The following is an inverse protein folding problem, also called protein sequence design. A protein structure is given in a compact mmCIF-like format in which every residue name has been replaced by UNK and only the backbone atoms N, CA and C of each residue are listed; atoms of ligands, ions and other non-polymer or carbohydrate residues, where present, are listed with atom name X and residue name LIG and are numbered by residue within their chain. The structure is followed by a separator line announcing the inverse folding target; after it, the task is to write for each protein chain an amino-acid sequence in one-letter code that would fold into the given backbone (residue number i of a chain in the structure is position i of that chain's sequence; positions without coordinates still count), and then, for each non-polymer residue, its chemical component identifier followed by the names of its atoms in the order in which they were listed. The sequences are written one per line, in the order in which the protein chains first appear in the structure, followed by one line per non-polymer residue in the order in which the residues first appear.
data_IF_080014093804
#
_entry.id   IF_080014093804
#
_cell.length_a   1.000
_cell.length_b   1.000
_cell.length_c   1.000
_cell.angle_alpha   90.00
_cell.angle_beta   90.00
_cell.angle_gamma   90.00
#
_symmetry.space_group_name_H-M   'P 1'
#
loop_
_entity.id
_entity.type
_entity.pdbx_description
1 polymer ?
#
# COMPACT_ATOMS: atom_id res chain seq x y z
N UNK A 1 27.37 -16.64 31.75
CA UNK A 1 26.29 -18.09 32.17
C UNK A 1 25.44 -17.84 31.31
N UNK A 2 25.37 -18.78 30.29
CA UNK A 2 24.06 -19.18 29.19
C UNK A 2 23.20 -20.02 29.95
N UNK A 3 22.29 -19.39 30.37
CA UNK A 3 21.33 -20.69 30.58
C UNK A 3 20.68 -21.22 29.41
N UNK A 4 20.06 -22.72 29.41
CA UNK A 4 19.88 -23.12 28.89
C UNK A 4 18.14 -22.52 27.99
N UNK A 5 17.97 -22.79 26.96
CA UNK A 5 16.47 -22.75 26.53
C UNK A 5 15.50 -23.37 27.71
N UNK A 6 14.51 -22.53 27.98
CA UNK A 6 13.31 -23.14 28.65
C UNK A 6 13.06 -24.58 27.80
N UNK A 7 12.68 -25.44 28.24
CA UNK A 7 11.54 -26.54 27.78
C UNK A 7 10.31 -26.05 27.68
N UNK A 8 9.33 -25.73 26.57
CA UNK A 8 8.18 -25.53 26.87
C UNK A 8 7.39 -26.98 26.38
N UNK A 9 6.67 -27.56 27.16
CA UNK A 9 5.08 -28.57 27.37
C UNK A 9 4.73 -28.27 25.65
N UNK A 10 4.97 -29.54 24.91
CA UNK A 10 4.16 -29.41 23.71
C UNK A 10 2.59 -29.18 23.91
N UNK A 11 2.25 -29.43 24.88
CA UNK A 11 0.40 -29.11 25.63
C UNK A 11 0.22 -28.07 25.08
N UNK A 12 1.14 -26.98 25.60
CA UNK A 12 1.28 -25.86 25.21
C UNK A 12 0.83 -25.24 23.56
N UNK A 13 1.18 -25.83 22.76
CA UNK A 13 1.14 -25.58 21.36
C UNK A 13 -0.44 -25.66 20.84
N UNK A 14 -0.99 -24.95 20.57
CA UNK A 14 -2.66 -24.55 19.81
C UNK A 14 -3.05 -24.37 18.78
N UNK A 15 -2.64 -25.47 17.67
CA UNK A 15 -2.48 -24.70 16.08
C UNK A 15 -4.11 -24.18 15.51
N UNK A 16 -4.83 -24.59 16.39
CA UNK A 16 -6.36 -23.62 15.77
C UNK A 16 -6.35 -21.89 16.34
N UNK A 17 -5.48 -22.24 17.58
CA UNK A 17 -5.13 -20.49 18.22
C UNK A 17 -4.19 -20.33 17.35
N UNK A 18 -3.13 -20.81 17.13
CA UNK A 18 -2.03 -20.09 16.39
C UNK A 18 -2.47 -19.79 14.40
N UNK A 19 -3.37 -20.54 14.54
CA UNK A 19 -4.02 -20.64 12.69
C UNK A 19 -4.49 -18.82 13.00
N UNK A 20 -5.79 -19.25 13.92
CA UNK A 20 -6.52 -17.54 14.37
C UNK A 20 -5.52 -16.35 14.46
N UNK A 21 -4.49 -16.40 15.37
CA UNK A 21 -3.82 -15.22 15.45
C UNK A 21 -2.66 -14.54 14.51
N UNK A 22 -2.28 -16.14 13.30
CA UNK A 22 -1.73 -15.85 12.11
C UNK A 22 -2.86 -14.61 11.32
N UNK A 23 -3.90 -15.34 11.09
CA UNK A 23 -4.80 -14.41 10.31
C UNK A 23 -5.05 -13.22 10.47
N UNK A 24 -5.42 -13.11 12.09
CA UNK A 24 -5.56 -11.44 12.91
C UNK A 24 -4.46 -10.78 12.29
N UNK A 25 -2.97 -11.05 12.20
CA UNK A 25 -1.50 -10.97 12.18
C UNK A 25 -1.91 -10.38 10.41
N UNK A 26 -2.20 -11.24 9.89
CA UNK A 26 -1.83 -11.33 8.14
C UNK A 26 -2.94 -9.93 7.94
N UNK A 27 -4.15 -9.73 8.58
CA UNK A 27 -4.99 -8.86 8.23
C UNK A 27 -4.46 -7.38 8.71
N UNK A 28 -4.03 -7.60 9.37
CA UNK A 28 -3.48 -6.50 10.34
C UNK A 28 -2.40 -5.88 9.53
N UNK A 29 -1.60 -6.46 8.91
CA UNK A 29 -0.19 -6.21 8.14
C UNK A 29 -0.57 -5.76 6.75
N UNK A 30 -2.17 -6.27 6.26
CA UNK A 30 -2.32 -5.65 5.04
C UNK A 30 -3.36 -4.40 5.36
N UNK A 31 -4.00 -4.81 5.98
CA UNK A 31 -4.76 -3.11 6.06
C UNK A 31 -3.52 -1.81 6.39
N UNK A 32 -2.44 -2.21 6.78
CA UNK A 32 -1.50 -1.00 6.91
C UNK A 32 -0.69 -0.88 5.81
N UNK A 33 -0.75 -2.00 4.70
CA UNK A 33 0.15 -2.17 3.49
C UNK A 33 -0.98 -0.76 2.89
N UNK A 34 -2.47 -1.51 2.68
CA UNK A 34 -3.27 -0.59 2.15
C UNK A 34 -3.57 0.96 2.27
N UNK A 35 -3.33 1.41 3.90
CA UNK A 35 -3.27 2.96 4.19
C UNK A 35 -1.81 3.42 3.70
N UNK A 36 -1.17 2.38 3.43
CA UNK A 36 0.25 3.01 3.12
C UNK A 36 0.61 3.60 1.56
N UNK A 37 -0.28 2.31 1.13
CA UNK A 37 -0.22 2.84 -0.45
C UNK A 37 -1.22 3.79 -0.97
N UNK A 38 -2.43 3.57 -0.07
CA UNK A 38 -3.43 5.22 -0.21
C UNK A 38 -3.53 6.38 0.53
N UNK A 39 -1.94 6.30 1.16
CA UNK A 39 -1.52 7.71 2.33
C UNK A 39 -2.78 7.87 3.21
N UNK A 40 -3.94 6.66 3.77
CA UNK A 40 -4.32 7.41 4.71
C UNK A 40 -3.56 6.56 5.95
N UNK A 41 -3.90 7.83 6.84
CA UNK A 41 -3.27 8.42 8.04
C UNK A 41 -4.28 7.16 8.74
N UNK A 42 -3.16 6.76 10.12
CA UNK A 42 -3.02 5.57 10.89
C UNK A 42 -4.05 5.63 12.05
N UNK A 43 -4.42 7.24 12.09
CA UNK A 43 -5.59 7.46 12.85
C UNK A 43 -7.24 7.41 12.62
N UNK A 44 -7.25 7.48 11.13
CA UNK A 44 -8.21 7.85 10.23
C UNK A 44 -8.92 6.02 10.34
N UNK A 45 -10.46 6.16 10.99
CA UNK A 45 -10.84 4.82 11.02
C UNK A 45 -10.89 4.01 9.90
N UNK A 46 -10.82 2.59 9.57
CA UNK A 46 -11.47 2.17 8.16
C UNK A 46 -12.88 1.36 8.58
N UNK A 47 -13.25 0.74 7.19
CA UNK A 47 -14.11 -0.34 7.64
C UNK A 47 -13.56 -1.87 6.94
N UNK A 48 -13.84 -2.63 7.26
CA UNK A 48 -13.52 -4.38 6.81
C UNK A 48 -14.68 -5.22 6.66
N UNK A 49 -14.35 -5.54 5.02
CA UNK A 49 -15.64 -5.90 4.70
C UNK A 49 -15.09 -7.65 4.34
N UNK A 50 -15.27 -8.45 5.00
CA UNK A 50 -14.62 -10.15 4.57
C UNK A 50 -15.71 -11.10 4.34
N UNK A 51 -14.98 -11.96 3.14
CA UNK A 51 -15.80 -12.74 2.48
C UNK A 51 -15.15 -14.02 3.17
N UNK A 52 -15.84 -15.10 3.87
CA UNK A 52 -15.36 -16.06 4.21
C UNK A 52 -16.43 -16.85 4.84
N UNK A 53 -15.92 -18.49 4.87
CA UNK A 53 -16.97 -19.10 5.67
C UNK A 53 -17.79 -19.04 7.33
N UNK A 54 -18.74 -19.46 7.16
CA UNK A 54 -19.32 -18.89 8.58
C UNK A 54 -18.62 -19.22 9.54
N UNK A 55 -17.75 -20.14 10.08
CA UNK A 55 -16.81 -20.46 11.29
C UNK A 55 -15.30 -19.26 11.51
N UNK A 56 -14.87 -19.37 10.18
CA UNK A 56 -14.11 -18.04 10.23
C UNK A 56 -14.80 -16.45 10.15
N UNK A 57 -16.03 -16.19 9.73
CA UNK A 57 -16.65 -14.80 10.49
C UNK A 57 -17.09 -14.93 12.22
N UNK A 58 -17.43 -16.47 12.82
CA UNK A 58 -17.26 -15.58 14.09
C UNK A 58 -16.00 -15.90 14.67
N UNK A 59 -14.95 -16.19 14.44
CA UNK A 59 -14.05 -16.52 14.75
C UNK A 59 -13.54 -14.91 14.62
N UNK A 60 -13.78 -14.17 13.69
CA UNK A 60 -13.39 -12.92 13.12
C UNK A 60 -13.92 -11.56 13.99
N UNK A 61 -15.47 -12.34 14.38
CA UNK A 61 -16.68 -10.95 15.64
C UNK A 61 -15.75 -11.36 16.78
N UNK A 62 -15.11 -12.67 17.59
CA UNK A 62 -14.92 -12.42 18.88
C UNK A 62 -13.47 -11.67 18.54
N UNK A 63 -12.21 -11.57 17.64
CA UNK A 63 -11.59 -10.88 17.63
C UNK A 63 -11.35 -9.41 16.61
N UNK A 64 -12.80 -8.63 16.43
CA UNK A 64 -12.78 -7.61 15.81
C UNK A 64 -12.91 -6.07 16.88
N UNK A 65 -12.73 -6.78 18.05
CA UNK A 65 -11.49 -5.26 19.22
C UNK A 65 -10.17 -5.23 19.01
N UNK A 66 -9.59 -6.36 18.49
CA UNK A 66 -8.19 -5.98 18.20
C UNK A 66 -7.80 -5.32 16.45
N UNK A 67 -8.80 -5.50 15.86
CA UNK A 67 -8.74 -4.62 14.57
C UNK A 67 -8.96 -3.43 14.68
N UNK A 68 -9.73 -2.92 15.33
CA UNK A 68 -10.24 -1.50 16.09
C UNK A 68 -8.89 -0.61 16.61
N UNK A 69 -8.47 -1.66 17.85
CA UNK A 69 -7.08 -1.39 18.55
C UNK A 69 -5.78 -1.08 18.04
N UNK A 70 -5.65 -2.72 17.56
CA UNK A 70 -4.32 -2.54 16.69
C UNK A 70 -4.03 -1.61 15.14
N UNK A 71 -5.15 -1.53 14.31
CA UNK A 71 -5.21 -0.92 12.99
C UNK A 71 -6.28 0.07 12.84
N UNK A 72 -7.27 0.37 13.56
CA UNK A 72 -8.11 1.78 13.30
C UNK A 72 -9.12 0.95 12.20
N UNK A 73 -9.48 -0.31 12.34
CA UNK A 73 -10.29 -0.69 11.24
C UNK A 73 -11.49 -1.51 12.03
N UNK A 74 -12.44 -1.29 11.42
CA UNK A 74 -14.23 -1.88 12.69
C UNK A 74 -14.47 -2.77 11.42
N UNK A 75 -14.89 -4.02 12.07
CA UNK A 75 -15.13 -5.04 11.07
C UNK A 75 -16.54 -4.95 11.00
N UNK A 76 -16.83 -4.46 9.47
CA UNK A 76 -18.30 -4.20 9.41
C UNK A 76 -19.10 -5.49 8.96
N UNK A 77 -18.25 -6.25 7.74
CA UNK A 77 -19.03 -7.26 7.61
C UNK A 77 -18.22 -8.76 7.27
N UNK A 78 -18.83 -9.72 8.01
CA UNK A 78 -18.12 -10.74 7.74
C UNK A 78 -19.12 -12.08 7.16
N UNK A 79 -19.00 -12.92 6.25
CA UNK A 79 -19.34 -13.95 5.85
C UNK A 79 -18.87 -14.31 4.49
N UNK A 80 -19.89 -15.37 3.71
CA UNK A 80 -20.05 -15.72 2.57
C UNK A 80 -20.65 -14.99 1.50
N UNK A 81 -21.37 -14.02 1.84
CA UNK A 81 -22.28 -13.59 0.69
C UNK A 81 -21.80 -11.83 0.96
N UNK A 82 -20.58 -11.65 1.93
CA UNK A 82 -20.14 -10.36 1.63
C UNK A 82 -19.33 -10.42 -0.24
N UNK A 83 -20.18 -9.45 -0.31
CA UNK A 83 -19.79 -8.46 -1.85
C UNK A 83 -18.81 -7.34 -1.76
N UNK A 84 -17.57 -7.42 -2.81
CA UNK A 84 -17.06 -6.05 -2.73
C UNK A 84 -17.96 -4.78 -2.63
N UNK A 85 -17.24 -4.01 -1.88
CA UNK A 85 -17.79 -2.57 -2.39
C UNK A 85 -17.33 -1.84 -3.13
N UNK A 86 -18.09 -0.72 -3.84
CA UNK A 86 -18.12 0.24 -5.00
C UNK A 86 -16.35 0.53 -4.02
N UNK A 87 -14.92 0.43 -5.34
CA UNK A 87 -13.75 1.38 -5.20
C UNK A 87 -13.16 0.63 -3.55
N UNK A 88 -12.81 -0.47 -3.64
CA UNK A 88 -12.41 -1.22 -2.44
C UNK A 88 -10.82 -1.51 -2.78
N UNK A 89 -10.16 -1.58 -1.74
CA UNK A 89 -8.56 -2.41 -2.46
C UNK A 89 -9.26 -3.70 -1.89
N UNK A 90 -8.69 -4.69 -2.26
CA UNK A 90 -9.27 -5.90 -1.75
C UNK A 90 -7.33 -6.78 -1.72
N UNK A 91 -7.47 -7.60 -0.68
CA UNK A 91 -6.46 -8.47 -0.93
C UNK A 91 -7.04 -9.70 -0.34
N UNK A 92 -6.23 -11.24 -0.34
CA UNK A 92 -6.64 -12.26 -0.54
C UNK A 92 -5.90 -12.96 0.58
N UNK A 93 -6.72 -13.45 1.80
CA UNK A 93 -5.67 -14.57 2.53
C UNK A 93 -6.10 -15.78 2.41
N UNK A 94 -5.35 -16.89 2.65
CA UNK A 94 -5.18 -18.16 2.93
C UNK A 94 -6.46 -18.70 2.75
N UNK A 95 -7.40 -17.99 3.76
CA UNK A 95 -9.34 -18.70 3.97
C UNK A 95 -9.87 -17.52 3.72
N UNK A 96 -9.81 -16.45 2.98
CA UNK A 96 -10.73 -15.48 2.86
C UNK A 96 -10.23 -14.38 2.28
N UNK A 97 -11.41 -13.52 1.70
CA UNK A 97 -10.94 -12.09 0.93
C UNK A 97 -11.62 -10.77 1.42
N UNK A 98 -11.11 -10.05 1.53
CA UNK A 98 -10.70 -8.87 2.23
C UNK A 98 -10.47 -7.60 1.65
N UNK A 99 -11.80 -6.63 1.88
CA UNK A 99 -11.89 -5.57 1.18
C UNK A 99 -12.03 -4.52 2.08
N UNK A 100 -11.71 -3.26 1.58
CA UNK A 100 -11.43 -1.88 2.30
C UNK A 100 -11.71 -1.17 1.53
N UNK A 101 -13.20 -0.71 2.36
CA UNK A 101 -13.76 0.94 0.94
C UNK A 101 -13.09 1.93 0.98
N UNK A 102 -11.89 2.20 -0.03
CA UNK A 102 -11.71 3.23 -0.05
C UNK A 102 -12.73 4.85 -0.07
N UNK A 103 -13.79 4.59 -0.47
CA UNK A 103 -14.47 5.76 -0.51
C UNK A 103 -14.87 6.59 0.61
N UNK A 104 -14.38 8.69 0.38
CA UNK A 104 -14.34 9.31 1.15
C UNK A 104 -12.97 9.15 2.02
N UNK A 105 -11.93 8.21 1.87
CA UNK A 105 -10.98 7.33 2.44
C UNK A 105 -9.64 8.14 2.06
N UNK A 106 -9.85 8.39 0.79
CA UNK A 106 -8.78 9.09 -0.53
C UNK A 106 -9.46 10.45 -0.54
N UNK A 107 -8.41 11.08 -0.08
CA UNK A 107 -9.07 12.95 -0.74
C UNK A 107 -7.80 12.78 -1.94
N UNK A 108 -8.79 12.94 -2.98
CA UNK A 108 -8.67 13.19 -3.80
C UNK A 108 -8.48 14.17 -5.02
N UNK A 109 -8.51 15.17 -4.31
CA UNK A 109 -8.27 16.58 -4.31
C UNK A 109 -6.65 16.71 -3.99
N UNK A 110 -6.49 16.22 -2.56
CA UNK A 110 -5.17 16.30 -1.90
C UNK A 110 -3.95 15.00 -2.61
N UNK A 111 -4.48 14.24 -3.18
CA UNK A 111 -3.42 13.27 -3.58
C UNK A 111 -3.57 14.06 -4.88
N UNK A 112 -4.48 14.47 -6.22
CA UNK A 112 -4.21 15.07 -7.49
C UNK A 112 -3.42 16.17 -7.17
N UNK A 113 -3.85 17.01 -6.34
CA UNK A 113 -2.94 18.33 -5.84
C UNK A 113 -1.09 17.69 -5.19
N UNK A 114 -1.15 16.46 -4.96
CA UNK A 114 0.62 15.92 -4.72
C UNK A 114 1.02 15.44 -6.16
N UNK A 115 0.35 14.79 -6.96
CA UNK A 115 0.40 14.29 -8.05
C UNK A 115 0.89 15.30 -9.47
N UNK A 116 0.14 16.51 -9.22
CA UNK A 116 0.16 17.41 -10.16
C UNK A 116 1.76 18.48 -9.76
N UNK A 117 1.80 18.47 -8.59
CA UNK A 117 3.29 18.89 -7.90
C UNK A 117 4.45 17.99 -8.51
N UNK A 118 4.59 16.95 -8.43
CA UNK A 118 5.44 15.58 -8.61
C UNK A 118 5.72 15.88 -10.01
N UNK A 119 4.38 15.98 -11.09
CA UNK A 119 4.35 16.48 -12.41
C UNK A 119 5.17 16.99 -12.60
N UNK A 120 5.20 18.46 -12.13
CA UNK A 120 5.52 19.87 -12.56
C UNK A 120 7.31 19.72 -11.96
N UNK A 121 7.49 18.69 -10.91
CA UNK A 121 8.85 18.38 -10.49
C UNK A 121 9.40 18.22 -11.73
N UNK A 122 8.87 16.83 -11.82
CA UNK A 122 9.59 16.07 -13.36
C UNK A 122 9.28 16.91 -14.70
N UNK A 123 8.60 17.33 -15.07
CA UNK A 123 8.58 18.38 -15.98
C UNK A 123 9.90 19.42 -15.65
N UNK A 124 9.99 20.14 -14.47
CA UNK A 124 11.32 21.29 -14.90
C UNK A 124 12.51 20.01 -15.13
N UNK A 125 12.45 19.30 -14.63
CA UNK A 125 13.63 18.05 -14.77
C UNK A 125 14.26 17.61 -15.94
N UNK A 126 12.90 17.44 -16.82
CA UNK A 126 13.41 17.34 -17.78
C UNK A 126 13.63 18.23 -18.85
N UNK A 127 13.17 19.14 -19.02
CA UNK A 127 13.30 20.48 -19.39
C UNK A 127 14.86 21.14 -19.26
N UNK A 128 15.49 20.82 -18.13
CA UNK A 128 16.94 21.02 -17.31
C UNK A 128 17.67 20.02 -18.24
N UNK A 129 17.41 18.98 -17.98
CA UNK A 129 18.14 17.95 -18.96
C UNK A 129 18.58 17.84 -20.22
N UNK A 130 17.46 18.32 -20.95
CA UNK A 130 17.25 18.29 -22.42
C UNK A 130 18.47 19.55 -22.49
N UNK A 131 17.92 20.76 -22.11
CA UNK A 131 18.94 22.16 -22.14
C UNK A 131 20.31 21.80 -21.97
N UNK A 132 20.46 21.26 -20.84
CA UNK A 132 22.01 20.61 -20.57
C UNK A 132 22.25 19.76 -22.36
N UNK A 133 21.62 18.44 -22.56
CA UNK A 133 22.20 17.86 -23.76
C UNK A 133 21.98 18.33 -24.91
N UNK A 134 21.08 19.97 -25.39
CA UNK A 134 21.56 20.71 -26.69
C UNK A 134 22.26 21.77 -26.22
N UNK A 135 22.81 21.88 -25.14
CA UNK A 135 24.24 22.69 -25.35
C UNK A 135 25.44 22.15 -25.88
N UNK A 136 25.73 22.72 -26.92
CA UNK A 136 27.30 22.10 -27.89
C UNK A 136 28.03 21.76 -27.39
N UNK A 137 27.98 23.52 -25.91
CA UNK A 137 29.83 23.41 -25.28
C UNK A 137 29.97 22.55 -24.28
N UNK A 138 28.80 22.29 -23.74
CA UNK A 138 28.24 21.18 -22.65
C UNK A 138 28.71 19.94 -23.46
N UNK A 139 27.85 19.37 -24.32
CA UNK A 139 28.76 18.11 -24.74
C UNK A 139 29.95 17.96 -25.72
N UNK A 140 30.31 18.93 -25.84
CA UNK A 140 31.63 18.54 -26.38
C UNK A 140 32.69 18.33 -25.06
N UNK A 141 32.30 18.72 -23.85
CA UNK A 141 33.77 19.05 -22.81
C UNK A 141 33.07 17.96 -21.79
N UNK A 142 32.28 17.61 -21.69
CA UNK A 142 31.69 16.40 -20.57
C UNK A 142 32.09 15.46 -20.70
N UNK A 143 32.53 14.46 -19.98
CA UNK A 143 32.75 13.31 -20.16
C UNK A 143 31.75 12.09 -20.80
N UNK A 144 31.91 11.07 -21.53
CA UNK A 144 31.09 10.43 -22.32
C UNK A 144 29.63 9.55 -20.91
N UNK A 145 30.43 9.50 -19.74
CA UNK A 145 29.46 9.29 -18.57
C UNK A 145 28.71 9.92 -18.14
N UNK A 146 29.52 10.92 -18.38
CA UNK A 146 28.36 12.39 -17.55
C UNK A 146 27.36 12.38 -18.69
N UNK A 147 27.32 12.37 -19.77
CA UNK A 147 26.64 12.28 -21.15
C UNK A 147 25.58 11.32 -20.89
N UNK A 148 25.73 10.07 -20.82
CA UNK A 148 25.21 9.16 -20.51
C UNK A 148 24.14 9.33 -19.46
N UNK A 149 24.78 9.03 -18.21
CA UNK A 149 24.49 9.51 -17.27
C UNK A 149 22.99 10.44 -17.39
N UNK A 150 23.15 11.45 -17.93
CA UNK A 150 22.60 12.87 -18.06
C UNK A 150 21.03 12.26 -18.73
N UNK A 151 21.25 11.27 -20.12
CA UNK A 151 20.55 10.98 -20.92
C UNK A 151 19.74 9.60 -19.92
N UNK A 152 20.02 8.72 -19.43
CA UNK A 152 19.34 7.48 -18.65
C UNK A 152 18.79 8.35 -17.54
N UNK A 153 18.86 9.73 -16.72
CA UNK A 153 17.95 10.54 -15.80
C UNK A 153 16.87 11.02 -16.69
N UNK A 154 17.41 11.48 -17.56
CA UNK A 154 16.16 12.19 -18.59
C UNK A 154 15.42 10.96 -18.99
N UNK A 155 15.40 9.84 -19.53
CA UNK A 155 15.04 8.75 -19.85
C UNK A 155 13.85 8.17 -18.38
N UNK A 156 14.83 8.35 -17.15
CA UNK A 156 13.59 8.10 -16.14
C UNK A 156 12.50 8.67 -15.88
N UNK A 157 12.71 10.03 -16.15
CA UNK A 157 12.12 11.31 -15.59
C UNK A 157 10.82 11.03 -16.75
N UNK A 158 11.01 10.84 -17.61
CA UNK A 158 10.34 10.53 -18.99
C UNK A 158 9.35 9.36 -18.12
N UNK A 159 9.96 8.21 -18.01
CA UNK A 159 8.72 7.20 -17.54
C UNK A 159 7.66 7.60 -16.41
N UNK A 160 8.59 7.98 -15.08
CA UNK A 160 7.53 8.33 -13.91
C UNK A 160 6.90 9.40 -14.74
N UNK A 161 7.04 10.75 -15.28
CA UNK A 161 6.06 11.51 -15.75
C UNK A 161 5.22 11.11 -16.31
N UNK A 162 5.12 9.73 -17.20
CA UNK A 162 4.06 9.35 -17.71
C UNK A 162 3.50 8.20 -16.92
N UNK A 163 3.69 7.84 -16.02
CA UNK A 163 3.21 6.98 -14.56
C UNK A 163 2.30 7.80 -13.44
N UNK A 164 2.56 9.36 -13.67
CA UNK A 164 2.11 9.99 -12.34
C UNK A 164 0.90 10.70 -13.44
N UNK A 165 0.87 11.06 -14.85
CA UNK A 165 0.08 11.67 -15.54
C UNK A 165 -1.03 10.85 -15.53
N UNK A 166 -0.87 9.64 -15.52
CA UNK A 166 -1.44 7.95 -15.72
C UNK A 166 -2.96 7.77 -14.47
N UNK A 167 -1.68 8.16 -13.30
CA UNK A 167 -2.49 8.18 -12.11
C UNK A 167 -3.52 9.78 -11.81
N UNK A 168 -3.44 10.63 -12.52
CA UNK A 168 -3.84 12.33 -12.06
C UNK A 168 -5.42 11.96 -13.10
N UNK A 169 -4.99 11.37 -14.62
CA UNK A 169 -5.92 10.87 -15.13
C UNK A 169 -7.11 10.50 -14.89
N UNK A 170 -6.71 8.87 -13.87
CA UNK A 170 -7.48 8.07 -13.28
C UNK A 170 -8.05 8.64 -11.94
N UNK A 171 -7.46 9.39 -11.51
CA UNK A 171 -8.47 10.54 -10.06
C UNK A 171 -9.52 11.21 -11.04
N UNK A 172 -9.51 11.81 -12.31
CA UNK A 172 -10.67 12.64 -12.85
C UNK A 172 -11.70 11.95 -12.57
#
# INVERSE_FOLDING_TARGET
MLAPWPDVPTSWQNRDLERRFGRLQETIVAVRNVRAINNIASSTPIQLHIRCNADIASELHDVAAQFENLAKALLAAAGADVQPPTCAASFTLTDADVFVPLEGLIDREAERARNTKEADRLRKGIESNEKKLANEAFVAKAPPDVLQQTRDVLENYKKQLASVEAIIKALE
#
